data_IF_963100224937
#
_entry.id   IF_963100224937
#
_cell.length_a   1.000
_cell.length_b   1.000
_cell.length_c   1.000
_cell.angle_alpha   90.00
_cell.angle_beta   90.00
_cell.angle_gamma   90.00
#
_symmetry.space_group_name_H-M   'P 1'
#
loop_
_entity.id
_entity.type
_entity.pdbx_description
1 polymer ?
#
# COMPACT_ATOMS: atom_id res chain seq x y z
N UNK A 1 -6.75 11.62 -0.09
CA UNK A 1 -5.35 11.38 -0.87
C UNK A 1 -4.78 10.67 -0.58
N UNK A 2 -4.14 9.78 -2.03
CA UNK A 2 -2.85 8.63 -1.48
C UNK A 2 -1.79 9.02 -1.40
N UNK A 3 -1.36 8.65 -0.91
CA UNK A 3 -0.05 8.61 -0.13
C UNK A 3 1.47 8.09 -0.84
N UNK A 4 0.54 6.66 -1.38
CA UNK A 4 1.76 5.75 -1.37
C UNK A 4 2.06 6.40 -3.31
N UNK A 5 1.17 6.84 -4.27
CA UNK A 5 0.97 7.01 -5.38
C UNK A 5 2.47 7.79 -5.24
N UNK A 6 2.80 9.03 -5.14
CA UNK A 6 3.90 9.53 -4.21
C UNK A 6 5.08 9.68 -3.90
N UNK A 7 5.41 8.26 -2.82
CA UNK A 7 6.11 7.70 -2.21
C UNK A 7 7.05 6.10 -3.12
N UNK A 8 5.93 5.46 -3.38
CA UNK A 8 6.29 3.81 -3.68
C UNK A 8 7.20 4.14 -4.77
N UNK A 9 7.43 4.60 -5.80
CA UNK A 9 8.09 5.06 -7.31
C UNK A 9 8.87 5.84 -7.16
N UNK A 10 9.63 6.43 -5.75
CA UNK A 10 10.78 6.73 -5.60
C UNK A 10 11.70 6.18 -5.55
N UNK A 11 12.88 6.39 -5.47
CA UNK A 11 14.10 5.40 -5.36
C UNK A 11 14.11 5.54 -3.79
N UNK A 12 13.90 6.25 -3.25
CA UNK A 12 14.14 6.11 -1.57
C UNK A 12 12.30 6.29 -0.42
N UNK A 13 12.54 5.47 0.42
CA UNK A 13 11.16 5.62 0.65
C UNK A 13 11.31 5.12 2.35
N UNK A 14 11.33 5.91 3.03
CA UNK A 14 11.46 5.59 4.74
C UNK A 14 10.37 5.77 5.57
N UNK A 15 10.22 4.61 6.53
CA UNK A 15 9.22 4.00 6.71
C UNK A 15 9.78 4.87 8.34
N UNK A 16 8.46 5.05 9.17
CA UNK A 16 8.53 5.09 10.37
C UNK A 16 7.48 4.11 11.25
N UNK A 17 7.80 3.96 12.72
CA UNK A 17 6.94 3.29 13.29
C UNK A 17 5.68 3.76 13.36
N UNK A 18 5.48 4.79 13.03
CA UNK A 18 4.02 5.40 12.80
C UNK A 18 3.39 5.72 11.66
N UNK A 19 4.60 4.92 10.38
CA UNK A 19 4.13 4.75 9.04
C UNK A 19 3.16 3.36 9.19
N UNK A 20 1.72 3.90 8.74
CA UNK A 20 0.40 2.79 7.96
C UNK A 20 0.35 2.38 6.86
N UNK A 21 0.47 1.60 6.11
CA UNK A 21 -0.14 1.26 4.71
C UNK A 21 -1.13 0.37 4.45
N UNK A 22 -1.72 1.01 3.23
CA UNK A 22 -2.68 0.09 3.04
C UNK A 22 -3.16 0.68 2.07
N UNK A 23 -3.75 -0.30 0.77
CA UNK A 23 -4.50 -0.38 -0.20
C UNK A 23 -5.94 -0.52 0.00
N UNK A 24 -7.01 -0.35 0.64
CA UNK A 24 -8.13 -0.15 0.70
C UNK A 24 -9.19 0.52 -0.20
N UNK A 25 -8.62 0.28 -1.52
CA UNK A 25 -9.82 0.71 -2.63
C UNK A 25 -10.90 0.05 -3.40
N UNK A 26 -10.53 -1.66 -2.47
CA UNK A 26 -11.75 -2.54 -2.95
C UNK A 26 -12.50 -2.07 -1.90
N UNK A 27 -12.84 -2.11 -1.01
CA UNK A 27 -13.94 -1.61 -0.14
C UNK A 27 -14.46 -0.73 -0.47
N UNK A 28 -14.54 0.11 -0.92
CA UNK A 28 -15.22 1.73 -1.84
C UNK A 28 -15.56 1.10 -2.76
N UNK A 29 -15.63 0.22 -3.60
CA UNK A 29 -16.04 -0.09 -5.25
C UNK A 29 -14.52 0.61 -5.92
N UNK A 30 -13.77 0.17 -5.51
CA UNK A 30 -12.26 0.85 -6.54
C UNK A 30 -12.02 -0.19 -6.86
N UNK A 31 -10.20 0.11 -7.53
CA UNK A 31 -8.96 -0.77 -7.79
C UNK A 31 -7.91 -0.08 -6.71
N UNK A 32 -6.64 -0.84 -6.70
CA UNK A 32 -5.38 -0.35 -6.06
C UNK A 32 -4.52 0.70 -7.60
N UNK A 33 -5.09 2.22 -7.32
CA UNK A 33 -4.70 3.31 -8.50
C UNK A 33 -3.04 3.70 -7.63
N UNK A 34 -2.66 4.88 -8.82
CA UNK A 34 -1.26 5.55 -8.51
C UNK A 34 -0.55 4.53 -8.66
N UNK A 35 -0.25 3.63 -10.18
CA UNK A 35 0.93 2.59 -10.15
C UNK A 35 0.59 1.37 -9.17
N UNK A 36 -0.66 0.79 -8.13
CA UNK A 36 -0.64 -0.17 -8.07
C UNK A 36 -0.53 -1.54 -8.48
N UNK A 37 -1.07 -0.86 -9.79
CA UNK A 37 -1.16 -2.36 -10.75
C UNK A 37 0.69 -2.50 -11.16
N UNK A 38 1.78 -1.90 -10.87
CA UNK A 38 2.97 -2.01 -11.26
C UNK A 38 3.60 -2.25 -10.31
N UNK A 39 3.68 -2.13 -8.63
CA UNK A 39 4.70 -2.15 -7.63
C UNK A 39 4.20 -3.70 -6.92
N UNK A 40 3.14 -3.94 -7.02
CA UNK A 40 2.72 -4.59 -5.82
C UNK A 40 2.56 -6.13 -6.98
N UNK A 41 2.83 -6.16 -7.44
CA UNK A 41 3.26 -7.57 -8.90
C UNK A 41 4.31 -8.01 -8.59
N UNK A 42 5.11 -7.08 -8.00
CA UNK A 42 6.58 -6.99 -7.89
C UNK A 42 7.46 -7.24 -6.69
N UNK A 43 6.13 -7.15 -5.61
CA UNK A 43 6.64 -7.18 -4.11
C UNK A 43 6.65 -8.80 -4.23
N UNK A 44 7.57 -9.21 -3.15
CA UNK A 44 7.91 -10.85 -2.97
C UNK A 44 6.60 -11.98 -3.00
N UNK A 45 6.49 -12.76 -3.76
CA UNK A 45 5.38 -13.86 -4.06
C UNK A 45 4.35 -13.15 -4.21
N UNK A 46 3.43 -13.52 -3.34
CA UNK A 46 1.63 -13.26 -3.54
C UNK A 46 1.25 -11.96 -2.51
N UNK A 47 2.22 -11.17 -2.02
CA UNK A 47 2.17 -10.93 -0.73
C UNK A 47 0.95 -9.52 -1.48
N UNK A 48 1.65 -8.64 -2.36
CA UNK A 48 0.78 -7.30 -3.13
C UNK A 48 -0.54 -8.28 -3.74
N UNK A 49 -0.57 -8.97 -4.05
CA UNK A 49 -2.26 -9.48 -4.42
C UNK A 49 -3.04 -9.24 -2.97
N UNK A 50 -2.41 -10.29 -1.92
CA UNK A 50 -3.22 -10.43 -0.81
C UNK A 50 -3.33 -8.77 -0.26
N UNK A 51 -2.94 -7.45 -0.17
CA UNK A 51 -2.53 -6.61 0.13
C UNK A 51 -3.46 -5.78 -0.44
N UNK A 52 -3.54 -5.73 -1.64
CA UNK A 52 -4.53 -4.89 -2.61
C UNK A 52 -5.93 -5.86 -2.90
N UNK A 53 -5.98 -7.44 -2.68
CA UNK A 53 -7.69 -7.68 -2.70
C UNK A 53 -8.37 -7.62 -1.40
N UNK A 54 -7.64 -7.95 -0.33
CA UNK A 54 -7.98 -7.76 1.51
C UNK A 54 -7.80 -5.98 2.14
N UNK A 55 -7.07 -5.66 1.48
CA UNK A 55 -6.71 -4.02 2.03
C UNK A 55 -6.51 -3.98 3.04
N UNK A 56 -5.45 -5.17 3.30
CA UNK A 56 -4.64 -5.56 5.08
C UNK A 56 -3.57 -3.79 4.92
N UNK A 57 -3.86 -3.63 6.31
CA UNK A 57 -2.80 -3.16 6.47
C UNK A 57 -1.51 -3.31 7.43
N UNK A 58 -0.58 -2.57 6.82
CA UNK A 58 0.79 -3.07 7.19
C UNK A 58 1.16 -1.81 8.21
N UNK A 59 2.32 -2.02 9.27
CA UNK A 59 2.57 -1.11 10.32
C UNK A 59 3.87 -0.80 10.44
N UNK A 60 4.54 0.25 10.76
CA UNK A 60 6.63 0.35 10.95
C UNK A 60 6.96 -0.80 10.20
N UNK A 61 7.70 -1.41 10.76
CA UNK A 61 8.77 -1.94 10.23
C UNK A 61 7.76 -3.03 8.97
N UNK A 62 7.05 -3.44 9.22
CA UNK A 62 5.83 -4.46 9.04
C UNK A 62 6.07 -4.00 7.24
N UNK A 63 6.09 -2.32 6.88
CA UNK A 63 6.30 -1.77 5.44
C UNK A 63 7.18 -2.05 5.16
N UNK A 64 8.90 -1.87 5.64
CA UNK A 64 10.22 -2.40 5.21
C UNK A 64 10.15 -3.59 4.83
N UNK A 65 9.59 -4.43 5.95
CA UNK A 65 9.54 -6.10 5.24
C UNK A 65 8.83 -6.54 4.26
N UNK A 66 8.16 -5.71 3.85
CA UNK A 66 7.19 -6.39 2.91
C UNK A 66 7.68 -5.64 1.53
N UNK A 67 8.96 -4.49 1.61
CA UNK A 67 9.58 -4.24 0.61
C UNK A 67 8.96 -2.54 0.04
N UNK A 68 7.76 -2.15 0.82
CA UNK A 68 7.71 -1.36 -0.15
C UNK A 68 7.91 0.01 0.35
N UNK A 69 8.60 0.31 1.57
CA UNK A 69 9.73 0.77 2.07
C UNK A 69 10.95 0.53 1.93
N UNK A 70 11.82 1.02 1.94
CA UNK A 70 13.30 0.97 1.47
C UNK A 70 14.58 0.89 2.64
N UNK A 71 13.68 1.87 3.31
CA UNK A 71 14.72 2.56 5.00
C UNK A 71 13.78 2.22 6.23
N UNK A 72 13.68 1.94 7.33
CA UNK A 72 12.91 2.60 8.79
C UNK A 72 13.89 3.10 9.58
N UNK A 73 13.75 4.08 9.96
CA UNK A 73 14.20 5.48 10.87
C UNK A 73 12.80 6.25 11.72
N UNK A 74 13.61 6.01 13.07
CA UNK A 74 12.44 6.52 14.16
C UNK A 74 12.11 7.79 13.96
N UNK A 75 10.82 8.12 13.86
CA UNK A 75 10.41 9.15 13.95
C UNK A 75 10.29 10.62 14.79
N UNK A 76 11.47 10.42 15.77
CA UNK A 76 12.39 11.14 16.37
C UNK A 76 13.29 11.72 15.77
N UNK A 77 13.69 10.97 14.92
CA UNK A 77 15.32 10.74 14.18
C UNK A 77 14.88 11.83 12.29
N UNK A 78 13.92 11.46 12.42
CA UNK A 78 13.76 12.38 10.91
C UNK A 78 13.94 13.78 10.55
N UNK A 79 13.98 15.25 12.06
CA UNK A 79 14.13 16.37 11.41
C UNK A 79 15.98 16.27 11.66
N UNK A 80 16.81 15.31 12.21
CA UNK A 80 18.51 14.67 12.63
C UNK A 80 18.51 14.76 10.60
N UNK A 81 17.49 13.47 10.64
CA UNK A 81 17.89 13.38 8.62
C UNK A 81 17.22 14.56 8.09
N UNK A 82 16.85 15.03 8.02
CA UNK A 82 16.09 16.02 7.24
C UNK A 82 17.34 16.83 6.98
N UNK A 83 17.75 17.54 8.23
CA UNK A 83 19.08 18.52 8.31
C UNK A 83 20.15 18.13 7.55
N UNK A 84 20.83 16.51 8.04
CA UNK A 84 21.64 15.93 7.22
C UNK A 84 21.39 16.19 5.69
N UNK A 85 20.62 15.13 5.27
CA UNK A 85 19.79 15.79 3.54
C UNK A 85 20.43 16.75 3.27
N UNK A 86 19.77 17.68 3.52
CA UNK A 86 20.12 19.44 3.20
C UNK A 86 21.63 19.79 3.06
N UNK A 87 22.61 19.20 4.28
CA UNK A 87 23.91 19.42 4.43
C UNK A 87 24.74 18.73 3.75
N UNK A 88 24.26 17.50 3.08
CA UNK A 88 25.20 16.87 1.85
C UNK A 88 25.55 18.01 0.51
N UNK A 89 27.34 18.00 0.95
CA UNK A 89 27.87 18.45 0.03
C UNK A 89 27.67 18.42 -1.42
N UNK A 90 27.02 16.68 -1.47
CA UNK A 90 27.21 16.01 -3.05
C UNK A 90 25.95 14.85 -3.08
N UNK A 91 24.90 15.61 -4.01
CA UNK A 91 23.50 14.49 -3.66
C UNK A 91 23.63 13.65 -4.63
N UNK A 92 24.62 12.72 -4.54
CA UNK A 92 24.08 11.45 -5.50
C UNK A 92 24.01 10.59 -4.67
N UNK A 93 23.39 9.95 -5.54
CA UNK A 93 22.47 8.78 -5.46
C UNK A 93 23.25 7.57 -3.84
N UNK A 94 24.43 8.00 -4.20
CA UNK A 94 25.21 6.68 -3.25
C UNK A 94 25.62 7.42 -2.06
N UNK A 95 25.40 8.87 -1.74
CA UNK A 95 25.75 9.54 -0.73
C UNK A 95 24.28 9.48 -0.31
N UNK A 96 23.06 9.63 -0.50
CA UNK A 96 21.57 9.80 -0.09
C UNK A 96 21.72 8.17 0.57
N UNK A 97 21.67 7.24 -0.21
CA UNK A 97 21.45 5.97 0.27
C UNK A 97 22.55 5.27 1.29
N UNK A 98 23.98 6.15 1.59
CA UNK A 98 25.09 5.99 2.77
C UNK A 98 24.18 6.59 4.20
N UNK A 99 23.94 7.40 3.96
CA UNK A 99 23.15 8.74 4.91
C UNK A 99 21.95 7.91 5.23
N UNK A 100 20.94 8.09 4.40
CA UNK A 100 19.86 6.27 4.93
C UNK A 100 20.26 5.33 5.86
N UNK A 101 21.39 4.58 4.88
CA UNK A 101 21.70 3.24 5.41
C UNK A 101 22.39 3.57 7.16
N UNK A 102 22.58 4.58 7.44
CA UNK A 102 23.48 5.20 8.84
C UNK A 102 22.04 5.05 9.67
N UNK A 103 21.02 6.17 9.72
CA UNK A 103 19.94 6.01 10.07
C UNK A 103 19.40 4.84 10.63
N UNK A 104 19.27 4.00 9.20
CA UNK A 104 18.49 2.86 9.66
C UNK A 104 18.80 1.57 10.25
N UNK A 105 20.12 1.72 10.54
CA UNK A 105 21.39 0.60 10.93
C UNK A 105 20.63 0.97 12.63
N UNK A 106 21.17 1.95 12.71
CA UNK A 106 20.79 2.91 14.41
C UNK A 106 19.24 2.54 14.85
N UNK A 107 18.47 2.65 13.87
CA UNK A 107 16.87 2.56 14.33
C UNK A 107 16.62 0.96 15.40
N UNK A 108 16.04 0.92 16.16
CA UNK A 108 15.94 -0.18 17.30
C UNK A 108 14.41 -0.61 17.32
N UNK A 109 13.63 0.04 17.18
CA UNK A 109 12.06 0.07 17.22
C UNK A 109 11.74 -1.08 16.36
N UNK A 110 11.26 -1.77 17.01
CA UNK A 110 10.67 -3.12 16.34
C UNK A 110 11.74 -4.13 15.29
N UNK A 111 12.87 -3.92 16.06
CA UNK A 111 13.89 -4.60 14.92
C UNK A 111 14.05 -6.14 14.87
N UNK A 112 13.89 -6.89 15.60
CA UNK A 112 13.75 -7.94 16.22
C UNK A 112 12.35 -8.85 16.06
N UNK A 113 11.24 -7.72 15.74
CA UNK A 113 9.85 -8.00 15.76
C UNK A 113 10.31 -9.23 14.34
N UNK A 114 8.78 -10.41 14.26
CA UNK A 114 8.96 -10.86 13.07
C UNK A 114 8.14 -10.01 12.38
N UNK A 115 8.00 -10.68 10.79
CA UNK A 115 6.89 -9.84 9.89
C UNK A 115 5.60 -10.96 10.30
N UNK A 116 4.84 -9.55 10.43
CA UNK A 116 3.55 -9.66 10.79
C UNK A 116 2.82 -10.93 9.96
N UNK A 117 3.05 -10.83 8.30
CA UNK A 117 2.74 -11.64 7.56
C UNK A 117 3.68 -13.32 7.07
N UNK A 118 4.78 -13.70 8.00
CA UNK A 118 5.90 -13.98 7.95
C UNK A 118 5.24 -16.23 8.04
N UNK A 119 4.58 -15.99 8.63
CA UNK A 119 3.97 -17.41 9.30
C UNK A 119 2.96 -17.80 8.58
N UNK A 120 2.53 -16.58 7.50
CA UNK A 120 1.35 -16.94 6.16
C UNK A 120 1.80 -17.42 5.22
N UNK A 121 3.47 -16.45 4.71
CA UNK A 121 3.95 -16.72 3.89
C UNK A 121 3.24 -17.48 2.75
N UNK A 122 3.41 -18.90 2.83
CA UNK A 122 3.26 -19.51 1.90
C UNK A 122 2.28 -20.04 1.74
N UNK A 123 1.28 -19.75 2.55
CA UNK A 123 -0.71 -19.54 2.40
C UNK A 123 -0.75 -18.37 1.85
N UNK A 124 -0.16 -17.39 1.85
CA UNK A 124 -0.33 -16.13 0.93
C UNK A 124 -0.13 -16.59 -0.61
N UNK A 125 0.99 -17.46 -0.42
CA UNK A 125 1.62 -17.60 -1.92
C UNK A 125 0.72 -18.45 -2.74
N UNK A 126 0.19 -19.84 -2.26
CA UNK A 126 -0.69 -20.34 -2.83
C UNK A 126 -2.30 -19.84 -2.59
N UNK A 127 -2.95 -19.08 -1.72
CA UNK A 127 -4.13 -19.32 -1.98
C UNK A 127 -4.47 -18.11 -2.68
N UNK A 128 -3.28 -17.03 -2.91
CA UNK A 128 -3.86 -15.79 -4.10
C UNK A 128 -3.00 -15.92 -5.05
N UNK A 129 -2.33 -17.31 -5.74
CA UNK A 129 -1.89 -17.52 -6.89
C UNK A 129 -2.87 -17.83 -7.97
N UNK A 130 -3.77 -17.88 -7.90
CA UNK A 130 -4.84 -17.98 -8.58
C UNK A 130 -5.58 -16.98 -10.01
N UNK A 131 -5.89 -17.27 -11.14
CA UNK A 131 -6.23 -16.14 -11.73
C UNK A 131 -7.35 -15.49 -11.98
N UNK A 132 -8.36 -16.54 -11.41
CA UNK A 132 -9.84 -15.52 -10.91
C UNK A 132 -10.16 -15.54 -9.44
N UNK A 133 -11.04 -14.63 -9.46
CA UNK A 133 -11.94 -14.73 -7.71
C UNK A 133 -12.29 -15.77 -7.49
N UNK A 134 -13.10 -16.35 -8.25
CA UNK A 134 -13.70 -17.54 -8.01
C UNK A 134 -12.71 -18.74 -7.74
N UNK A 135 -11.65 -19.13 -7.86
CA UNK A 135 -10.59 -19.63 -7.54
C UNK A 135 -10.15 -19.53 -6.30
N UNK A 136 -9.75 -17.83 -6.20
CA UNK A 136 -9.10 -17.70 -4.88
C UNK A 136 -10.06 -18.43 -3.74
N UNK A 137 -11.14 -17.76 -3.74
CA UNK A 137 -12.33 -17.84 -2.70
C UNK A 137 -12.70 -19.43 -2.66
N UNK A 138 -12.30 -20.19 -3.89
CA UNK A 138 -12.59 -21.56 -3.31
C UNK A 138 -11.87 -22.37 -2.43
N UNK A 139 -10.31 -21.79 -3.26
CA UNK A 139 -8.74 -22.18 -2.26
C UNK A 139 -8.86 -21.84 -0.87
N UNK A 140 -9.62 -20.75 -0.67
CA UNK A 140 -9.72 -20.18 0.72
C UNK A 140 -10.61 -20.77 1.22
N UNK A 141 -12.07 -21.30 0.82
CA UNK A 141 -13.27 -22.03 1.23
C UNK A 141 -12.45 -23.57 2.15
N UNK A 142 -11.75 -24.32 0.87
CA UNK A 142 -11.01 -25.57 1.17
C UNK A 142 -9.97 -25.36 2.05
N UNK A 143 -9.35 -24.67 1.92
CA UNK A 143 -7.98 -24.26 3.41
C UNK A 143 -8.58 -24.64 4.66
N UNK A 144 -9.49 -23.67 4.84
CA UNK A 144 -10.30 -23.80 5.75
C UNK A 144 -9.61 -23.36 6.92
N UNK A 145 -8.01 -23.06 7.42
CA UNK A 145 -7.77 -21.91 8.42
C UNK A 145 -8.23 -20.91 8.78
N UNK A 146 -8.12 -20.93 9.92
CA UNK A 146 -8.28 -19.25 10.60
C UNK A 146 -7.75 -18.14 9.87
N UNK A 147 -6.67 -18.34 9.31
CA UNK A 147 -6.08 -17.19 8.48
C UNK A 147 -7.25 -17.15 6.87
N UNK A 148 -7.34 -17.93 6.78
CA UNK A 148 -8.34 -18.65 4.95
C UNK A 148 -9.59 -17.70 6.02
N UNK A 149 -10.32 -18.45 6.38
CA UNK A 149 -11.60 -17.63 6.85
C UNK A 149 -11.43 -16.64 7.11
N UNK A 150 -10.63 -15.81 8.27
CA UNK A 150 -10.74 -14.27 8.22
C UNK A 150 -10.55 -13.65 6.80
N UNK A 151 -9.65 -14.03 6.00
CA UNK A 151 -9.67 -13.52 4.64
C UNK A 151 -10.88 -13.70 3.88
N UNK A 152 -11.56 -14.41 3.46
CA UNK A 152 -12.96 -14.94 3.06
C UNK A 152 -13.62 -13.92 3.47
N UNK A 153 -14.03 -14.17 5.10
CA UNK A 153 -14.99 -12.55 5.84
C UNK A 153 -14.60 -11.64 5.15
N UNK A 154 -13.52 -11.13 4.70
CA UNK A 154 -12.43 -9.73 4.64
C UNK A 154 -12.90 -9.61 2.95
N UNK A 155 -12.74 -10.37 2.37
CA UNK A 155 -13.31 -10.53 0.54
C UNK A 155 -14.54 -10.62 0.33
N UNK A 156 -15.45 -10.81 1.53
CA UNK A 156 -17.19 -10.93 0.86
C UNK A 156 -17.93 -9.93 1.43
N UNK A 157 -16.69 -8.65 2.12
CA UNK A 157 -17.05 -7.76 2.23
C UNK A 157 -16.72 -6.40 1.15
N UNK A 158 -15.83 -6.90 0.40
CA UNK A 158 -15.66 -5.80 -0.71
C UNK A 158 -16.29 -5.94 -2.07
N UNK A 159 -16.51 -4.79 -2.65
CA UNK A 159 -17.15 -4.74 -4.03
C UNK A 159 -16.36 -5.99 -4.99
N UNK A 160 -17.27 -7.22 -5.66
CA UNK A 160 -17.02 -8.21 -6.46
C UNK A 160 -16.82 -7.45 -7.64
N UNK A 161 -17.02 -6.65 -8.19
CA UNK A 161 -16.27 -5.57 -9.68
C UNK A 161 -15.02 -5.39 -9.50
N UNK A 162 -14.60 -4.80 -8.15
CA UNK A 162 -13.15 -4.47 -7.55
C UNK A 162 -12.33 -5.00 -7.33
N UNK A 163 -12.91 -6.58 -6.96
CA UNK A 163 -12.05 -7.84 -6.50
C UNK A 163 -11.57 -7.93 -8.44
N UNK A 164 -12.50 -8.77 -9.00
CA UNK A 164 -12.16 -8.91 -10.81
C UNK A 164 -11.33 -8.02 -11.31
N UNK A 165 -11.51 -6.62 -11.27
CA UNK A 165 -10.89 -5.66 -11.84
C UNK A 165 -9.55 -5.51 -11.18
N UNK A 166 -8.81 -5.55 -10.10
CA UNK A 166 -7.94 -5.26 -8.77
C UNK A 166 -7.10 -6.70 -9.54
N UNK A 167 -7.61 -7.87 -9.68
CA UNK A 167 -6.85 -9.48 -9.86
C UNK A 167 -6.38 -9.06 -11.27
N UNK A 168 -7.47 -8.73 -11.89
CA UNK A 168 -6.70 -8.22 -13.47
C UNK A 168 -5.70 -7.80 -13.64
N UNK A 169 -5.80 -6.56 -13.18
CA UNK A 169 -4.71 -5.26 -13.23
C UNK A 169 -3.40 -5.35 -12.53
N UNK A 170 -3.28 -6.67 -11.51
CA UNK A 170 -2.09 -6.65 -11.40
C UNK A 170 -1.37 -8.01 -11.96
N UNK A 171 -2.53 -8.72 -12.46
CA UNK A 171 -1.54 -9.60 -13.59
C UNK A 171 -1.67 -9.09 -14.46
N UNK A 172 -1.84 -8.49 -15.13
CA UNK A 172 -1.69 -7.35 -16.28
C UNK A 172 -0.54 -6.66 -16.47
N UNK A 173 -0.34 -5.72 -15.43
CA UNK A 173 0.92 -5.07 -14.62
C UNK A 173 1.57 -5.67 -14.39
N UNK A 174 1.45 -6.99 -14.21
CA UNK A 174 3.65 -7.32 -13.55
C UNK A 174 4.61 -7.68 -14.62
N UNK A 175 4.09 -7.47 -16.12
CA UNK A 175 4.55 -7.62 -17.70
C UNK A 175 4.70 -6.07 -18.25
N UNK A 176 3.85 -5.16 -17.33
CA UNK A 176 3.86 -4.00 -18.06
C UNK A 176 4.83 -2.70 -17.73
N UNK A 177 5.00 -1.81 -18.32
CA UNK A 177 6.04 -0.52 -17.78
C UNK A 177 5.41 0.08 -16.69
N UNK A 178 5.74 1.17 -16.05
CA UNK A 178 5.00 1.98 -15.09
C UNK A 178 4.53 3.08 -15.71
N UNK A 179 4.41 3.71 -16.95
CA UNK A 179 3.90 4.60 -17.67
C UNK A 179 2.03 3.53 -18.70
N UNK A 180 2.71 2.31 -18.87
CA UNK A 180 1.15 1.71 -19.41
C UNK A 180 0.55 1.05 -18.37
N UNK A 181 1.08 0.64 -17.28
CA UNK A 181 0.27 0.42 -16.04
C UNK A 181 -0.63 1.50 -15.92
N UNK A 182 -0.10 2.83 -15.60
CA UNK A 182 -0.51 4.50 -15.78
C UNK A 182 -1.70 4.47 -16.82
N UNK A 183 -1.30 4.40 -17.85
CA UNK A 183 -2.86 4.43 -18.89
C UNK A 183 -3.45 3.57 -18.60
N UNK A 184 -3.22 2.14 -18.50
CA UNK A 184 -4.93 0.85 -17.86
C UNK A 184 -5.23 1.68 -16.88
N UNK A 185 -4.78 2.20 -15.69
CA UNK A 185 -5.51 2.72 -14.70
C UNK A 185 -5.96 3.58 -14.88
N UNK A 186 -5.96 4.48 -15.61
CA UNK A 186 -6.86 5.81 -16.58
C UNK A 186 -7.90 5.29 -16.59
N UNK A 187 -7.64 4.17 -17.65
CA UNK A 187 -8.80 3.60 -18.29
C UNK A 187 -10.14 3.07 -17.73
N UNK A 188 -9.43 2.27 -16.37
CA UNK A 188 -10.53 1.55 -15.44
C UNK A 188 -11.25 2.81 -14.28
N UNK A 189 -10.29 3.98 -14.60
CA UNK A 189 -10.72 4.66 -13.43
C UNK A 189 -11.70 5.51 -14.27
N UNK A 190 -11.75 5.95 -15.16
CA UNK A 190 -12.65 6.42 -16.40
C UNK A 190 -14.01 5.47 -16.07
N UNK A 191 -14.25 4.27 -16.45
CA UNK A 191 -14.76 3.43 -16.81
C UNK A 191 -15.13 2.73 -14.93
N UNK A 192 -15.04 3.38 -14.46
CA UNK A 192 -15.34 3.12 -12.54
C UNK A 192 -16.64 4.37 -12.53
N UNK A 193 -16.29 5.51 -12.93
CA UNK A 193 -16.80 6.65 -13.23
C UNK A 193 -18.21 6.62 -13.71
N UNK A 194 -18.37 6.06 -15.17
CA UNK A 194 -19.11 6.24 -15.83
C UNK A 194 -19.72 4.96 -15.81
N UNK A 195 -19.16 3.66 -15.21
CA UNK A 195 -20.56 3.03 -15.36
C UNK A 195 -20.78 2.54 -13.89
N UNK A 196 -21.32 3.63 -13.16
CA UNK A 196 -21.84 3.84 -11.87
C UNK A 196 -22.96 3.47 -11.82
N UNK A 197 -23.64 3.13 -12.83
CA UNK A 197 -25.20 2.47 -12.36
C UNK A 197 -25.56 0.81 -11.81
N UNK A 198 -24.29 0.25 -11.67
CA UNK A 198 -24.34 -1.06 -11.28
C UNK A 198 -23.91 -0.91 -9.24
N UNK A 199 -24.93 -1.40 -8.50
CA UNK A 199 -24.88 -1.33 -6.99
C UNK A 199 -23.62 -1.14 -6.26
N UNK A 200 -22.52 -1.33 -6.87
CA UNK A 200 -21.36 -1.82 -5.98
C UNK A 200 -20.66 -0.15 -5.75
N UNK A 201 -21.28 1.12 -6.50
CA UNK A 201 -20.81 2.15 -6.27
C UNK A 201 -20.83 3.10 -5.33
N UNK A 202 -22.21 2.63 -4.65
CA UNK A 202 -22.69 3.84 -3.83
C UNK A 202 -23.14 3.55 -2.56
N UNK A 203 -22.97 2.86 -1.78
CA UNK A 203 -23.07 2.72 -0.36
C UNK A 203 -21.66 3.04 0.62
N UNK A 204 -20.75 2.76 -0.15
CA UNK A 204 -19.14 3.04 0.28
C UNK A 204 -18.75 3.99 0.09
N UNK A 205 -19.01 4.99 -1.07
CA UNK A 205 -18.77 6.55 -1.50
C UNK A 205 -19.46 7.20 -0.55
N UNK A 206 -20.26 7.28 -0.46
CA UNK A 206 -21.37 8.26 0.34
C UNK A 206 -21.28 8.32 1.78
N UNK A 207 -20.98 6.71 2.38
CA UNK A 207 -20.65 6.49 4.01
C UNK A 207 -19.29 7.20 4.17
N UNK A 208 -18.30 6.99 3.62
CA UNK A 208 -17.03 7.51 3.64
C UNK A 208 -16.84 8.68 3.64
N UNK A 209 -17.16 9.23 2.28
CA UNK A 209 -17.32 11.07 2.32
C UNK A 209 -17.80 11.61 3.50
N UNK A 210 -19.36 11.09 3.78
CA UNK A 210 -19.71 11.73 4.96
C UNK A 210 -19.03 11.94 6.19
N UNK A 211 -19.02 10.34 6.32
CA UNK A 211 -18.27 10.15 7.36
C UNK A 211 -16.86 10.65 7.82
N UNK A 212 -15.94 11.57 6.87
CA UNK A 212 -14.59 11.96 6.84
C UNK A 212 -15.59 12.99 6.78
N UNK A 213 -16.31 14.07 5.96
CA UNK A 213 -16.94 15.11 6.31
C UNK A 213 -16.96 15.50 7.75
N UNK A 214 -17.71 14.46 8.36
CA UNK A 214 -18.33 15.02 9.77
C UNK A 214 -17.18 14.87 10.97
N UNK A 215 -16.14 13.72 10.33
CA UNK A 215 -15.05 13.72 11.61
C UNK A 215 -14.22 14.89 11.56
N UNK A 216 -14.06 15.32 10.09
CA UNK A 216 -13.69 16.39 9.98
C UNK A 216 -14.13 18.24 10.66
N UNK A 217 -15.21 17.73 10.82
CA UNK A 217 -16.12 19.13 11.26
C UNK A 217 -16.15 18.87 12.65
N UNK A 218 -15.86 17.67 13.55
CA UNK A 218 -16.15 17.87 14.71
C UNK A 218 -14.75 17.48 15.83
N UNK A 219 -14.02 17.06 14.94
CA UNK A 219 -12.43 17.27 15.43
C UNK A 219 -11.46 18.37 15.25
N UNK A 220 -11.91 19.73 15.18
CA UNK A 220 -11.13 20.70 15.57
C UNK A 220 -9.55 20.43 15.95
N UNK A 221 -8.59 21.04 15.13
CA UNK A 221 -7.18 21.24 15.61
C UNK A 221 -6.31 20.14 16.38
N UNK A 222 -6.81 18.44 15.79
CA UNK A 222 -5.72 17.87 16.34
C UNK A 222 -5.17 16.90 15.53
N UNK A 223 -5.63 16.99 13.81
CA UNK A 223 -5.01 16.35 12.88
C UNK A 223 -3.66 16.84 12.56
N UNK A 224 -2.45 17.32 13.03
CA UNK A 224 -1.01 17.74 12.44
C UNK A 224 0.07 16.19 13.00
N UNK A 225 -0.71 15.61 13.41
CA UNK A 225 0.47 13.99 13.46
C UNK A 225 0.54 12.95 12.46
N UNK A 226 -0.23 13.51 11.20
CA UNK A 226 -0.28 12.53 10.24
C UNK A 226 0.54 13.26 9.14
N UNK A 227 1.76 14.01 9.38
CA UNK A 227 2.22 14.56 8.41
C UNK A 227 3.93 14.03 8.57
N UNK A 228 3.92 12.81 8.24
CA UNK A 228 5.68 12.24 8.26
C UNK A 228 6.27 11.35 6.88
N UNK A 229 5.49 11.24 5.84
CA UNK A 229 5.68 10.72 4.52
C UNK A 229 5.81 11.97 3.42
N UNK A 230 5.29 13.19 4.06
CA UNK A 230 5.26 13.78 2.81
C UNK A 230 6.35 15.22 2.83
N UNK A 231 7.65 14.76 3.57
CA UNK A 231 8.41 15.87 3.31
C UNK A 231 9.59 15.44 2.66
N UNK A 232 10.19 14.20 2.31
CA UNK A 232 11.25 13.23 1.91
C UNK A 232 11.21 13.31 0.18
N UNK A 233 10.28 13.18 -0.25
CA UNK A 233 9.73 13.05 -1.70
C UNK A 233 9.81 14.13 -2.19
N UNK A 234 10.03 15.30 -1.99
CA UNK A 234 9.68 17.05 -2.37
C UNK A 234 11.62 17.23 -2.81
N UNK A 235 12.52 17.05 -1.96
CA UNK A 235 13.98 16.94 -1.89
C UNK A 235 14.66 16.44 -3.22
N UNK A 236 14.06 14.98 -3.60
CA UNK A 236 15.17 14.70 -4.14
C UNK A 236 14.71 14.75 -5.85
N UNK A 237 14.15 16.25 -6.37
CA UNK A 237 14.02 16.44 -7.66
C UNK A 237 14.67 18.19 -7.82
N UNK A 238 16.19 18.34 -7.35
CA UNK A 238 17.06 19.56 -8.16
C UNK A 238 18.04 18.75 -8.37
#
# INVERSE_FOLDING_TARGET
MQGVGLSVHGHFRVATEKTLFAMPETAIGLFPDVGGGYFLPRLSGKIGYYLALTGFRLKGRDVLKAGIATHFVESEKLPDLEKDLIALKSASKENIADLLNSYHVKSKIDQEKEFVLDEHMEKINSLFSANSMEEIVKKLKEDGSPFAIKQLETINKMSPTSLKMTLRQLREGASMSLQDVLTMEYRLSQACMVRAPSASFQPGWGQVCQGLFYMGYVMGSQFLGFYVLYLLCAFVRL
#
